data_IF_900305600424
#
_entry.id   IF_900305600424
#
_cell.length_a   1.000
_cell.length_b   1.000
_cell.length_c   1.000
_cell.angle_alpha   90.00
_cell.angle_beta   90.00
_cell.angle_gamma   90.00
#
_symmetry.space_group_name_H-M   'P 1'
#
loop_
_entity.id
_entity.type
_entity.pdbx_description
1 polymer ?
#
# COMPACT_ATOMS: atom_id res chain seq x y z
N UNK A 1 -7.97 4.00 -4.65
CA UNK A 1 -6.88 4.58 -4.04
C UNK A 1 -6.26 5.28 -4.51
N UNK A 2 -6.17 6.76 -3.76
CA UNK A 2 -5.32 8.02 -4.16
C UNK A 2 -4.10 7.95 -3.17
N UNK A 3 -2.65 8.05 -4.33
CA UNK A 3 -1.79 8.21 -3.73
C UNK A 3 -1.34 9.49 -4.06
N UNK A 4 -0.55 10.25 -2.93
CA UNK A 4 -0.27 11.42 -3.60
C UNK A 4 0.95 11.89 -3.54
N UNK A 5 1.84 13.09 -3.90
CA UNK A 5 3.26 13.33 -3.49
C UNK A 5 3.50 13.72 -2.13
N UNK A 6 4.68 13.37 -1.43
CA UNK A 6 4.65 13.12 -0.05
C UNK A 6 3.95 12.06 0.71
N UNK A 7 3.11 11.19 0.51
CA UNK A 7 2.28 10.64 1.49
C UNK A 7 3.41 9.28 1.67
N UNK A 8 3.65 8.98 2.95
CA UNK A 8 4.40 7.97 3.76
C UNK A 8 3.75 6.61 3.09
N UNK A 9 4.91 5.93 2.85
CA UNK A 9 4.21 3.92 3.27
C UNK A 9 3.20 3.52 4.41
N UNK A 10 3.40 4.28 5.51
CA UNK A 10 2.30 3.87 6.54
C UNK A 10 0.92 4.81 6.36
N UNK A 11 0.98 5.65 6.20
CA UNK A 11 -0.23 6.48 5.05
C UNK A 11 -1.06 5.84 4.29
N UNK A 12 -0.08 5.14 3.68
CA UNK A 12 -0.86 4.16 2.71
C UNK A 12 -1.60 2.98 3.01
N UNK A 13 -0.82 2.73 3.86
CA UNK A 13 -1.12 1.29 4.99
C UNK A 13 -2.54 1.61 5.22
N UNK A 14 -2.12 3.09 6.37
CA UNK A 14 -3.33 3.00 7.02
C UNK A 14 -4.57 3.53 6.38
N UNK A 15 -4.94 4.45 4.79
CA UNK A 15 -5.85 4.26 4.33
C UNK A 15 -6.24 3.24 3.88
N UNK A 16 -5.43 1.87 3.43
CA UNK A 16 -6.23 0.35 2.94
C UNK A 16 -6.54 0.12 3.97
N UNK A 17 -6.17 0.03 5.39
CA UNK A 17 -7.00 -0.80 6.46
C UNK A 17 -8.34 0.71 6.87
N UNK A 18 -8.50 1.63 6.49
CA UNK A 18 -9.53 2.58 6.87
C UNK A 18 -10.58 2.42 5.85
N UNK A 19 -10.16 1.86 4.56
CA UNK A 19 -11.03 0.91 3.47
C UNK A 19 -11.48 -0.29 3.82
N UNK A 20 -10.68 -1.36 4.56
CA UNK A 20 -11.20 -2.80 4.94
C UNK A 20 -10.61 -3.29 3.66
N UNK A 21 -9.54 -2.53 3.06
CA UNK A 21 -9.20 -3.80 2.29
C UNK A 21 -7.55 -4.57 2.69
N UNK A 22 -7.29 -3.99 4.21
CA UNK A 22 -6.46 -4.59 4.75
C UNK A 22 -7.06 -4.64 5.98
N UNK A 23 -6.67 -5.62 6.90
CA UNK A 23 -6.83 -5.80 8.38
C UNK A 23 -5.73 -5.49 9.23
N UNK A 24 -4.81 -5.05 8.84
CA UNK A 24 -3.38 -4.65 9.59
C UNK A 24 -2.57 -3.68 9.14
N UNK A 25 -2.85 -2.20 9.30
CA UNK A 25 -1.89 -1.08 7.91
C UNK A 25 -0.17 -1.61 8.96
N UNK A 26 0.07 -1.69 10.05
CA UNK A 26 1.65 -2.15 10.50
C UNK A 26 2.05 -3.17 9.77
N UNK A 27 1.50 -4.13 9.30
CA UNK A 27 1.75 -5.84 8.57
C UNK A 27 2.09 -5.10 7.43
N UNK A 28 1.28 -4.46 6.41
CA UNK A 28 1.53 -4.17 5.63
C UNK A 28 2.94 -2.66 5.23
N UNK A 29 3.02 -2.25 6.02
CA UNK A 29 3.95 -1.11 5.77
C UNK A 29 5.50 -1.85 6.20
N UNK A 30 5.09 -3.20 7.13
CA UNK A 30 6.31 -3.77 7.11
C UNK A 30 6.78 -4.36 6.05
N UNK A 31 5.60 -5.56 5.50
CA UNK A 31 6.06 -5.90 4.27
C UNK A 31 6.64 -5.15 3.05
N UNK A 32 6.04 -3.42 3.08
CA UNK A 32 6.78 -2.84 2.17
C UNK A 32 7.86 -2.27 1.73
N UNK A 33 8.73 -2.27 3.34
CA UNK A 33 10.35 -2.20 3.89
C UNK A 33 10.70 -3.13 3.35
N UNK A 34 10.59 -4.31 3.99
CA UNK A 34 11.27 -5.47 4.10
C UNK A 34 11.71 -6.03 2.62
N UNK A 35 10.55 -5.94 1.49
CA UNK A 35 10.80 -6.35 0.12
C UNK A 35 11.11 -4.88 -0.66
N UNK A 36 11.33 -3.98 -0.25
CA UNK A 36 12.27 -2.64 -0.72
C UNK A 36 11.15 -2.24 -1.91
N UNK A 37 9.61 -2.52 -1.54
CA UNK A 37 8.79 -1.81 -1.61
C UNK A 37 8.44 -0.22 -1.62
N UNK A 38 8.97 0.16 -0.52
CA UNK A 38 8.51 1.72 0.41
C UNK A 38 9.32 2.74 -0.63
N UNK A 39 10.18 2.27 -1.37
CA UNK A 39 11.22 3.52 -1.88
C UNK A 39 10.78 3.49 -3.22
N UNK A 40 9.63 2.40 -3.88
CA UNK A 40 9.12 2.17 -5.45
C UNK A 40 7.84 2.48 -5.36
N UNK A 41 7.10 3.26 -4.56
CA UNK A 41 5.60 3.33 -4.65
C UNK A 41 5.46 4.71 -5.28
N UNK A 42 4.55 4.44 -6.45
CA UNK A 42 4.29 5.62 -7.29
C UNK A 42 2.88 6.44 -7.02
N UNK A 43 2.89 8.03 -7.33
CA UNK A 43 2.02 8.25 -7.21
C UNK A 43 0.70 8.35 -8.42
N UNK A 44 -0.33 8.05 -8.44
CA UNK A 44 -1.56 8.05 -8.85
C UNK A 44 -2.78 6.95 -8.30
N UNK A 45 -3.42 7.30 -8.99
CA UNK A 45 -4.77 6.31 -8.73
C UNK A 45 -4.63 4.80 -9.13
N UNK A 46 -5.19 4.28 -8.03
CA UNK A 46 -5.14 2.70 -8.06
C UNK A 46 -6.30 1.65 -7.84
N UNK A 47 -6.83 0.84 -8.37
CA UNK A 47 -7.65 -0.11 -8.20
C UNK A 47 -7.20 -0.96 -7.48
N UNK A 48 -7.79 -0.97 -6.12
CA UNK A 48 -7.43 -2.02 -4.87
C UNK A 48 -8.64 -3.08 -4.52
N UNK A 49 -8.73 -3.85 -4.12
CA UNK A 49 -9.45 -4.62 -3.57
C UNK A 49 -9.25 -5.53 -1.86
N UNK A 50 -9.93 -5.85 -1.20
CA UNK A 50 -9.69 -6.84 -0.30
C UNK A 50 -9.57 -8.22 -0.33
N UNK A 51 -10.20 -8.38 -1.89
CA UNK A 51 -9.09 -10.34 -1.88
C UNK A 51 -7.98 -9.63 -2.14
N UNK A 52 -7.14 -8.96 -2.77
CA UNK A 52 -6.02 -8.67 -2.98
C UNK A 52 -4.53 -9.00 -1.87
N UNK A 53 -4.03 -9.88 -1.82
CA UNK A 53 -2.49 -10.15 -1.31
C UNK A 53 -1.65 -9.24 -0.77
N UNK A 54 -0.73 -8.92 0.17
CA UNK A 54 0.23 -7.85 0.41
C UNK A 54 1.05 -7.57 -1.35
N UNK A 55 1.40 -9.08 -1.55
CA UNK A 55 2.06 -8.76 -2.62
C UNK A 55 1.55 -8.20 -3.81
N UNK A 56 0.37 -9.00 -4.06
CA UNK A 56 -0.58 -8.23 -5.17
C UNK A 56 -0.99 -6.01 -5.23
N UNK A 57 -1.34 -6.10 -4.03
CA UNK A 57 -0.85 -5.02 -3.76
C UNK A 57 0.04 -4.01 -3.46
N UNK A 58 1.20 -4.95 -3.20
CA UNK A 58 2.61 -4.22 -3.46
C UNK A 58 2.93 -3.91 -4.87
N UNK A 59 2.83 -5.23 -5.47
CA UNK A 59 2.86 -4.54 -7.27
C UNK A 59 2.13 -4.39 -7.91
N UNK A 60 0.71 -3.75 -7.52
CA UNK A 60 -0.11 -2.82 -7.71
C UNK A 60 -0.06 -1.25 -7.80
N UNK A 61 0.78 -0.90 -6.65
CA UNK A 61 1.45 0.40 -6.18
C UNK A 61 2.71 0.70 -6.45
N UNK A 62 3.78 -0.03 -6.17
CA UNK A 62 4.92 0.60 -6.53
C UNK A 62 5.81 -0.75 -7.73
N UNK A 63 6.49 0.41 -8.40
CA UNK A 63 7.48 -0.79 -9.84
C UNK A 63 9.24 -0.25 -9.69
#
# INVERSE_FOLDING_TARGET
MNIKPGMATSEISNLLEEKKIIKDSGKFDQYLEKENYSEKVQIGEFEVTSDMSFYELAEKIAR
#
